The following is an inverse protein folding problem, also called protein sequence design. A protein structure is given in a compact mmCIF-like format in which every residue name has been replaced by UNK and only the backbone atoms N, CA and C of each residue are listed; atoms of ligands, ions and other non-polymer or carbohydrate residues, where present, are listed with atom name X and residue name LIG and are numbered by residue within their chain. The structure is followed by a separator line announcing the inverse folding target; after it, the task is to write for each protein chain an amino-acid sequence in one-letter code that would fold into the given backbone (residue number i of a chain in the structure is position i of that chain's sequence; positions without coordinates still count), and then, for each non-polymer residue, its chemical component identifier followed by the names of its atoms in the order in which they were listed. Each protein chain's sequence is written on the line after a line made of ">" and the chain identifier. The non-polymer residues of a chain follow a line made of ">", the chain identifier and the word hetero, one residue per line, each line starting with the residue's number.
data_IF_141360801752
#
_entry.id   IF_141360801752
#
_cell.length_a   1.000
_cell.length_b   1.000
_cell.length_c   1.000
_cell.angle_alpha   90.00
_cell.angle_beta   90.00
_cell.angle_gamma   90.00
#
_symmetry.space_group_name_H-M   'P 1'
#
loop_
_entity.id
_entity.type
_entity.pdbx_description
1 polymer ?
#
# COMPACT_ATOMS: atom_id res chain seq x y z
N UNK A 1 -18.37 -20.41 2.22
CA UNK A 1 -17.23 -20.39 1.22
C UNK A 1 -15.82 -19.97 2.28
N UNK A 2 -16.16 -18.37 2.86
CA UNK A 2 -14.67 -18.54 3.88
C UNK A 2 -14.67 -18.42 5.56
N UNK A 3 -15.91 -19.20 6.03
CA UNK A 3 -15.96 -19.05 7.62
C UNK A 3 -15.71 -18.49 8.32
N UNK A 4 -15.69 -17.04 8.30
CA UNK A 4 -15.02 -16.16 9.20
C UNK A 4 -15.81 -15.70 10.77
N UNK A 5 -16.91 -15.94 10.58
CA UNK A 5 -17.95 -15.74 11.20
C UNK A 5 -19.15 -16.62 11.40
N UNK A 6 -19.84 -16.59 12.41
CA UNK A 6 -20.70 -17.65 12.88
C UNK A 6 -22.12 -16.37 12.50
N UNK A 7 -23.35 -17.57 11.76
CA UNK A 7 -24.73 -16.67 11.71
C UNK A 7 -24.82 -15.64 11.77
N UNK A 8 -25.14 -16.10 13.71
CA UNK A 8 -25.14 -15.28 15.16
C UNK A 8 -24.52 -13.89 14.97
N UNK A 9 -22.92 -13.97 14.57
CA UNK A 9 -22.05 -12.51 14.25
C UNK A 9 -22.18 -11.34 13.22
N UNK A 10 -22.98 -11.80 11.94
CA UNK A 10 -23.47 -11.37 11.00
C UNK A 10 -24.47 -10.76 11.08
N UNK A 11 -24.07 -9.21 12.00
CA UNK A 11 -25.36 -7.83 11.89
C UNK A 11 -24.70 -7.31 10.31
N UNK A 12 -25.98 -6.24 10.02
CA UNK A 12 -24.87 -5.31 9.15
C UNK A 12 -23.87 -4.71 9.64
N UNK A 13 -23.05 -4.74 8.14
CA UNK A 13 -21.81 -3.86 8.54
C UNK A 13 -21.00 -4.29 9.48
N UNK A 14 -20.59 -5.59 9.55
CA UNK A 14 -19.48 -6.33 10.29
C UNK A 14 -18.52 -5.23 10.51
N UNK A 15 -18.19 -4.69 9.65
CA UNK A 15 -16.56 -4.15 9.76
C UNK A 15 -16.56 -2.54 10.33
N UNK A 16 -17.73 -2.15 11.05
CA UNK A 16 -18.25 -0.49 11.28
C UNK A 16 -18.05 -1.35 12.88
N UNK A 17 -16.99 -0.75 13.52
CA UNK A 17 -16.59 -1.05 14.88
C UNK A 17 -17.03 0.03 16.12
N UNK A 18 -16.87 1.10 15.64
CA UNK A 18 -17.32 2.51 16.06
C UNK A 18 -18.70 2.59 16.25
N UNK A 19 -19.32 3.29 16.91
CA UNK A 19 -20.87 3.25 17.51
C UNK A 19 -21.42 4.35 16.45
N UNK A 20 -21.07 5.72 16.22
CA UNK A 20 -20.70 6.79 15.11
C UNK A 20 -20.97 6.46 13.58
N UNK A 21 -19.92 5.21 13.08
CA UNK A 21 -20.12 4.58 12.39
C UNK A 21 -21.37 3.64 11.86
N UNK A 22 -21.73 3.00 12.83
CA UNK A 22 -23.20 2.54 13.37
C UNK A 22 -24.39 2.97 13.08
N UNK A 23 -23.85 4.53 13.88
CA UNK A 23 -25.46 5.10 13.78
C UNK A 23 -25.70 6.15 12.51
N UNK A 24 -24.71 6.18 11.84
CA UNK A 24 -24.53 6.92 10.61
C UNK A 24 -24.30 6.03 8.94
N UNK A 25 -24.06 4.87 9.02
CA UNK A 25 -24.19 3.66 7.88
C UNK A 25 -22.97 4.50 7.04
N UNK A 26 -21.92 4.84 7.52
CA UNK A 26 -20.58 5.29 7.29
C UNK A 26 -19.12 4.36 7.23
N UNK A 27 -18.32 3.65 6.98
CA UNK A 27 -16.91 3.76 7.36
C UNK A 27 -16.07 4.93 7.27
N UNK A 28 -15.76 5.45 8.37
CA UNK A 28 -15.03 6.46 9.28
C UNK A 28 -13.28 5.89 8.80
N UNK A 29 -13.14 4.46 9.55
CA UNK A 29 -11.59 4.34 9.49
C UNK A 29 -11.50 2.91 8.90
N UNK A 30 -10.28 2.86 8.12
CA UNK A 30 -9.88 1.57 7.27
C UNK A 30 -9.82 0.50 7.92
N UNK A 31 -10.47 -0.51 7.82
CA UNK A 31 -10.43 -1.77 8.70
C UNK A 31 -10.20 -3.16 7.84
N UNK A 32 -9.16 -3.61 7.97
CA UNK A 32 -8.61 -5.03 7.51
C UNK A 32 -9.39 -5.86 8.03
N UNK A 33 -9.74 -7.03 7.19
CA UNK A 33 -9.78 -8.41 7.45
C UNK A 33 -9.23 -9.10 6.64
N UNK A 34 -8.90 -9.92 7.22
CA UNK A 34 -8.03 -11.83 6.35
C UNK A 34 -9.40 -13.01 6.60
N UNK A 35 -9.74 -12.99 5.36
CA UNK A 35 -10.30 -14.30 4.97
C UNK A 35 -9.46 -15.62 4.63
N UNK A 36 -9.76 -16.71 4.39
CA UNK A 36 -8.74 -18.23 4.17
C UNK A 36 -10.45 -18.60 3.20
N UNK A 37 -9.89 -18.82 1.84
CA UNK A 37 -10.80 -19.00 0.95
C UNK A 37 -10.26 -20.52 -0.07
N UNK A 38 -11.08 -21.41 -0.11
CA UNK A 38 -10.81 -23.32 -0.43
C UNK A 38 -11.61 -22.67 -2.13
N UNK A 39 -10.33 -22.38 -3.03
CA UNK A 39 -10.60 -22.50 -4.63
C UNK A 39 -10.89 -23.84 -4.54
N UNK A 40 -12.17 -24.07 -6.09
CA UNK A 40 -12.21 -25.24 -6.73
C UNK A 40 -11.24 -25.52 -7.05
N UNK A 41 -9.87 -25.37 -7.48
CA UNK A 41 -8.63 -25.51 -8.09
C UNK A 41 -7.94 -27.04 -7.02
N UNK A 42 -8.19 -26.75 -5.69
CA UNK A 42 -7.85 -27.01 -4.24
C UNK A 42 -6.80 -26.68 -3.64
N UNK A 43 -6.53 -25.50 -4.04
CA UNK A 43 -5.66 -24.73 -3.55
C UNK A 43 -6.28 -23.31 -2.42
N UNK A 44 -5.89 -22.93 -1.36
CA UNK A 44 -6.28 -22.47 -0.19
C UNK A 44 -5.76 -21.17 -0.56
N UNK A 45 -6.57 -20.17 -0.54
CA UNK A 45 -5.84 -18.50 -0.59
C UNK A 45 -6.30 -17.52 0.33
N UNK A 46 -5.20 -16.79 1.34
CA UNK A 46 -5.87 -16.07 2.00
C UNK A 46 -5.82 -14.26 1.34
N UNK A 47 -6.98 -13.95 1.62
CA UNK A 47 -7.20 -12.58 0.73
C UNK A 47 -7.63 -12.06 2.42
N UNK A 48 -6.49 -10.58 1.84
CA UNK A 48 -6.93 -9.47 2.74
C UNK A 48 -7.56 -8.62 2.01
N UNK A 49 -8.36 -8.24 2.77
CA UNK A 49 -9.30 -7.03 2.68
C UNK A 49 -8.97 -5.90 3.21
N UNK A 50 -9.50 -4.70 2.62
CA UNK A 50 -8.79 -3.61 3.40
C UNK A 50 -10.42 -2.26 3.14
N UNK A 51 -11.39 -2.30 4.00
CA UNK A 51 -12.42 -1.45 3.52
C UNK A 51 -12.09 -0.39 3.60
N UNK A 52 -12.41 0.86 2.67
CA UNK A 52 -11.67 1.97 2.79
C UNK A 52 -13.23 2.90 2.53
N UNK A 53 -12.90 4.13 3.78
CA UNK A 53 -14.18 5.17 3.53
C UNK A 53 -14.74 5.76 2.22
N UNK A 54 -15.50 5.83 2.03
CA UNK A 54 -16.16 6.34 0.71
C UNK A 54 -16.55 7.94 0.66
N UNK A 55 -16.29 8.60 1.65
CA UNK A 55 -16.15 9.79 1.75
C UNK A 55 -14.79 10.33 0.82
N UNK A 56 -14.94 11.88 0.51
CA UNK A 56 -13.89 12.74 -0.32
C UNK A 56 -12.98 13.13 0.77
N UNK A 57 -13.85 13.30 2.01
CA UNK A 57 -13.47 14.05 3.01
C UNK A 57 -12.05 13.01 3.76
N UNK A 58 -11.97 11.83 3.42
CA UNK A 58 -11.02 10.67 4.04
C UNK A 58 -10.08 10.40 2.72
N UNK A 59 -10.33 11.46 1.75
CA UNK A 59 -9.19 10.84 0.59
C UNK A 59 -8.23 10.73 0.72
N UNK A 60 -7.20 10.97 2.25
CA UNK A 60 -5.80 10.70 2.54
C UNK A 60 -5.91 9.10 3.13
N UNK A 61 -7.11 8.53 4.13
CA UNK A 61 -6.80 6.96 4.43
C UNK A 61 -7.24 6.08 3.16
N UNK A 62 -7.99 6.73 1.56
CA UNK A 62 -8.06 5.70 1.15
C UNK A 62 -6.69 5.71 0.32
N UNK A 63 -6.26 6.78 -0.05
CA UNK A 63 -5.15 6.40 -1.13
C UNK A 63 -3.87 5.59 -0.03
N UNK A 64 -3.81 5.96 1.49
CA UNK A 64 -3.03 4.96 1.77
C UNK A 64 -3.22 3.62 2.47
N UNK A 65 -4.82 3.41 2.05
CA UNK A 65 -5.21 1.85 2.32
C UNK A 65 -5.37 1.35 0.71
N UNK A 66 -5.11 2.01 -0.53
CA UNK A 66 -4.79 1.98 -1.55
C UNK A 66 -3.75 1.46 -1.94
N UNK A 67 -2.44 2.09 -1.09
CA UNK A 67 -1.06 2.11 -1.06
C UNK A 67 -0.84 0.40 -0.89
N UNK A 68 -1.16 -0.01 0.13
CA UNK A 68 -1.23 -1.52 0.65
C UNK A 68 -1.57 -2.48 -0.10
N UNK A 69 -2.20 -2.29 -1.09
CA UNK A 69 -2.84 -3.37 -1.96
C UNK A 69 -2.41 -3.82 -3.20
N UNK A 70 -2.81 -4.70 -3.92
CA UNK A 70 -2.09 -5.41 -5.50
C UNK A 70 -3.34 -5.06 -6.24
N UNK A 71 -5.00 -4.54 -5.79
CA UNK A 71 -5.64 -4.36 -6.89
C UNK A 71 -7.23 -4.13 -5.75
N UNK A 72 -8.23 -3.62 -6.52
CA UNK A 72 -9.39 -2.90 -5.94
C UNK A 72 -10.31 -3.50 -6.81
N UNK A 73 -11.65 -3.45 -5.63
CA UNK A 73 -12.68 -3.77 -6.14
C UNK A 73 -13.67 -2.40 -6.18
N UNK A 74 -14.20 -2.20 -7.72
CA UNK A 74 -14.84 -1.06 -8.23
C UNK A 74 -16.40 -1.37 -8.16
N UNK A 75 -17.06 -1.57 -6.83
CA UNK A 75 -18.36 -2.39 -6.52
C UNK A 75 -19.55 -0.68 -6.90
N UNK A 76 -20.33 -1.05 -7.97
CA UNK A 76 -21.25 0.18 -8.80
C UNK A 76 -22.16 -0.80 -8.40
N UNK A 77 -23.32 0.50 -7.88
CA UNK A 77 -24.74 0.05 -7.85
C UNK A 77 -25.08 0.21 -9.34
N UNK A 78 -26.21 -1.37 -9.66
CA UNK A 78 -26.59 -1.64 -10.72
C UNK A 78 -27.89 -1.07 -10.82
N UNK A 79 -28.70 -0.13 -9.79
CA UNK A 79 -29.93 0.64 -10.05
C UNK A 79 -29.47 2.04 -10.63
N UNK A 80 -28.79 2.63 -9.76
CA UNK A 80 -28.11 4.20 -9.65
C UNK A 80 -27.04 4.59 -10.55
N UNK A 81 -25.87 3.74 -10.88
CA UNK A 81 -24.83 3.26 -12.10
C UNK A 81 -23.54 4.49 -11.35
N UNK A 82 -22.65 4.92 -12.40
CA UNK A 82 -21.49 5.32 -12.03
C UNK A 82 -21.79 6.96 -11.17
N UNK A 83 -21.35 7.07 -9.75
CA UNK A 83 -21.49 8.33 -9.09
C UNK A 83 -20.01 8.98 -9.08
N UNK A 84 -20.03 10.36 -9.16
CA UNK A 84 -18.89 11.10 -9.01
C UNK A 84 -17.57 10.56 -7.81
N UNK A 85 -18.05 9.75 -6.69
CA UNK A 85 -16.97 9.66 -5.71
C UNK A 85 -16.37 8.16 -5.95
N UNK A 86 -17.19 7.23 -6.78
CA UNK A 86 -16.45 6.27 -7.39
C UNK A 86 -15.79 6.43 -8.88
N UNK A 87 -15.77 7.37 -9.26
CA UNK A 87 -14.91 7.90 -10.27
C UNK A 87 -13.58 8.21 -9.94
N UNK A 88 -13.94 9.47 -8.69
CA UNK A 88 -12.58 9.93 -7.96
C UNK A 88 -11.72 8.68 -7.31
N UNK A 89 -12.39 7.52 -6.51
CA UNK A 89 -11.53 6.63 -6.31
C UNK A 89 -11.18 5.47 -7.03
N UNK A 90 -11.72 5.75 -8.64
CA UNK A 90 -11.02 4.92 -9.26
C UNK A 90 -10.19 5.19 -9.64
N UNK A 91 -9.74 6.44 -10.31
CA UNK A 91 -8.69 7.12 -10.37
C UNK A 91 -7.14 6.96 -9.48
N UNK A 92 -7.91 7.25 -8.64
CA UNK A 92 -6.82 6.96 -7.14
C UNK A 92 -5.98 5.65 -7.49
N UNK A 93 -7.13 4.70 -7.34
CA UNK A 93 -6.33 3.15 -8.00
C UNK A 93 -5.55 2.84 -8.74
N UNK A 94 -6.03 3.39 -9.75
CA UNK A 94 -5.56 3.76 -11.27
C UNK A 94 -4.00 4.14 -11.46
N UNK A 95 -4.07 5.20 -11.03
CA UNK A 95 -2.77 6.10 -10.79
C UNK A 95 -1.75 5.51 -9.33
N UNK A 96 -1.97 4.82 -8.71
CA UNK A 96 -0.98 3.58 -8.33
C UNK A 96 -0.81 2.46 -8.48
N UNK A 97 -1.69 2.19 -9.72
CA UNK A 97 -0.81 1.21 -10.78
C UNK A 97 -2.04 -0.30 -10.30
N UNK A 98 -2.77 -0.09 -9.79
CA UNK A 98 -3.92 -1.03 -9.11
C UNK A 98 -4.38 -1.71 -10.21
N UNK A 99 -4.47 -2.88 -9.88
CA UNK A 99 -5.89 -3.67 -11.38
C UNK A 99 -6.99 -3.31 -10.33
N UNK A 100 -7.70 -3.06 -11.37
CA UNK A 100 -8.94 -2.38 -10.45
C UNK A 100 -10.01 -3.41 -11.59
N UNK A 101 -10.96 -4.18 -10.69
CA UNK A 101 -12.03 -5.04 -11.05
C UNK A 101 -13.20 -4.08 -11.19
N UNK A 102 -14.22 -4.06 -11.95
CA UNK A 102 -15.52 -3.72 -11.61
C UNK A 102 -16.68 -4.69 -11.09
N UNK A 103 -17.67 -4.64 -10.62
CA UNK A 103 -18.77 -5.35 -9.54
C UNK A 103 -19.70 -4.75 -9.80
N UNK A 104 -20.40 -5.56 -10.02
CA UNK A 104 -22.11 -4.73 -10.38
C UNK A 104 -23.01 -5.11 -9.74
N UNK A 105 -23.15 -4.35 -7.95
CA UNK A 105 -24.27 -4.97 -6.96
C UNK A 105 -25.29 -4.36 -7.17
N UNK A 106 -26.07 -4.71 -5.93
CA UNK A 106 -27.97 -4.89 -6.18
C UNK A 106 -28.63 -5.19 -6.92
N UNK A 107 -27.86 -6.33 -7.86
CA UNK A 107 -29.32 -7.26 -8.95
C UNK A 107 -30.37 -7.83 -8.48
N UNK A 108 -30.76 -7.84 -7.00
CA UNK A 108 -31.99 -7.90 -6.80
C UNK A 108 -33.06 -6.74 -7.14
N UNK A 109 -32.54 -6.15 -7.00
CA UNK A 109 -34.11 -5.14 -7.47
C UNK A 109 -34.69 -4.88 -8.83
N UNK A 110 -35.82 -4.70 -9.25
CA UNK A 110 -36.73 -4.99 -9.89
C UNK A 110 -36.54 -4.11 -11.19
N UNK A 111 -35.78 -2.62 -11.01
CA UNK A 111 -34.91 -1.80 -11.70
C UNK A 111 -33.84 -1.70 -12.06
N UNK A 112 -33.35 -2.83 -12.13
CA UNK A 112 -32.00 -2.42 -12.73
C UNK A 112 -31.73 -2.39 -14.34
N UNK A 113 -30.84 -2.08 -14.46
CA UNK A 113 -30.14 -2.45 -15.96
C UNK A 113 -28.96 -2.55 -16.13
N UNK A 114 -28.39 -3.90 -15.85
CA UNK A 114 -26.93 -3.94 -15.90
C UNK A 114 -26.10 -3.82 -17.17
N UNK A 115 -26.51 -3.70 -18.51
CA UNK A 115 -26.26 -3.29 -19.43
C UNK A 115 -25.86 -2.07 -19.45
N UNK A 116 -26.46 -0.98 -19.55
CA UNK A 116 -26.59 0.29 -19.66
C UNK A 116 -25.56 0.73 -18.13
N UNK A 117 -25.31 0.12 -16.89
CA UNK A 117 -23.91 0.51 -16.15
C UNK A 117 -23.15 0.31 -16.77
N UNK A 118 -22.91 -1.35 -17.29
CA UNK A 118 -21.80 -1.61 -17.95
C UNK A 118 -21.27 -0.73 -18.90
N UNK A 119 -21.57 0.21 -19.91
CA UNK A 119 -21.49 0.90 -20.95
C UNK A 119 -20.92 2.37 -20.26
N UNK A 120 -21.82 2.87 -18.84
CA UNK A 120 -21.17 3.76 -17.90
C UNK A 120 -19.93 4.04 -17.28
N UNK A 121 -19.47 2.34 -17.23
CA UNK A 121 -18.57 2.35 -16.28
C UNK A 121 -17.27 2.75 -17.61
N UNK A 122 -17.64 1.66 -18.49
CA UNK A 122 -16.55 1.98 -20.12
C UNK A 122 -16.32 3.01 -20.68
N UNK A 123 -17.58 3.80 -21.22
CA UNK A 123 -17.76 5.31 -21.20
C UNK A 123 -16.72 6.20 -20.21
N UNK A 124 -17.32 5.94 -18.88
CA UNK A 124 -16.65 7.03 -17.87
C UNK A 124 -15.43 6.90 -17.65
N UNK A 125 -15.54 5.52 -16.98
CA UNK A 125 -14.18 5.52 -15.89
C UNK A 125 -13.08 4.84 -16.74
N UNK A 126 -13.68 3.89 -18.01
CA UNK A 126 -12.64 4.03 -19.21
C UNK A 126 -11.59 2.11 -18.57
N UNK A 127 -12.46 1.27 -17.61
CA UNK A 127 -12.41 -0.02 -17.66
C UNK A 127 -13.33 -0.65 -18.13
N UNK A 128 -13.15 -2.30 -18.76
CA UNK A 128 -13.43 -3.15 -19.22
C UNK A 128 -14.36 -3.86 -17.91
N UNK A 129 -15.66 -4.27 -18.46
CA UNK A 129 -16.67 -4.47 -17.25
C UNK A 129 -17.92 -5.29 -18.15
N UNK A 130 -17.65 -5.78 -19.78
CA UNK A 130 -18.16 -6.66 -20.01
C UNK A 130 -18.47 -7.96 -19.18
N UNK A 131 -17.58 -8.45 -18.43
CA UNK A 131 -17.58 -9.37 -17.90
C UNK A 131 -17.49 -9.45 -16.12
N UNK A 132 -17.96 -8.38 -15.69
CA UNK A 132 -18.03 -7.44 -14.43
C UNK A 132 -18.79 -8.64 -13.28
N UNK A 133 -18.63 -9.02 -12.34
CA UNK A 133 -19.66 -9.96 -11.57
C UNK A 133 -20.55 -9.36 -11.14
N UNK A 134 -21.82 -10.08 -11.30
CA UNK A 134 -23.19 -9.27 -11.00
C UNK A 134 -23.60 -10.39 -9.87
N UNK A 135 -23.00 -9.11 -8.81
CA UNK A 135 -23.57 -9.55 -7.25
C UNK A 135 -24.94 -8.93 -6.06
N UNK A 136 -25.48 -9.43 -5.58
CA UNK A 136 -26.04 -9.57 -4.47
C UNK A 136 -25.96 -9.22 -3.13
N UNK A 137 -25.09 -8.46 -2.13
CA UNK A 137 -24.64 -8.20 -1.32
C UNK A 137 -25.86 -8.52 -0.02
N UNK A 138 -27.05 -8.60 -0.74
CA UNK A 138 -28.11 -8.35 0.13
C UNK A 138 -28.59 -9.94 0.22
N UNK A 139 -28.75 -10.43 -0.92
CA UNK A 139 -29.04 -12.17 -0.77
C UNK A 139 -27.84 -13.03 -1.37
N UNK A 140 -26.31 -12.85 -1.12
CA UNK A 140 -25.58 -13.52 -1.29
C UNK A 140 -25.31 -13.99 -2.97
N UNK A 141 -26.12 -13.19 -3.68
CA UNK A 141 -25.73 -14.50 -5.10
C UNK A 141 -25.00 -13.74 -5.61
N UNK A 142 -24.22 -14.35 -6.14
CA UNK A 142 -22.90 -14.42 -7.15
C UNK A 142 -21.54 -14.14 -6.34
N UNK A 143 -21.49 -13.90 -4.88
CA UNK A 143 -20.47 -13.63 -4.49
C UNK A 143 -19.52 -15.16 -4.93
N UNK A 144 -19.72 -15.83 -4.63
CA UNK A 144 -18.72 -17.36 -5.41
C UNK A 144 -17.80 -17.09 -6.26
N UNK A 145 -18.74 -16.43 -7.45
CA UNK A 145 -18.45 -16.05 -8.47
C UNK A 145 -17.42 -14.95 -8.96
N UNK A 146 -17.54 -14.14 -7.79
CA UNK A 146 -16.89 -13.08 -6.99
C UNK A 146 -15.44 -13.19 -6.58
N UNK A 147 -15.55 -14.42 -5.64
CA UNK A 147 -14.35 -14.43 -5.06
C UNK A 147 -13.96 -15.52 -6.21
N UNK A 148 -13.77 -15.99 -6.86
CA UNK A 148 -13.71 -17.04 -8.22
C UNK A 148 -12.64 -15.82 -8.94
N UNK A 149 -13.23 -14.63 -9.96
CA UNK A 149 -12.65 -13.67 -10.91
C UNK A 149 -12.24 -13.28 -9.77
N UNK A 150 -11.91 -13.00 -8.45
CA UNK A 150 -11.09 -11.93 -7.93
C UNK A 150 -9.78 -12.67 -7.32
N UNK A 151 -9.66 -14.03 -7.13
CA UNK A 151 -7.78 -14.69 -7.07
C UNK A 151 -7.85 -14.65 -8.77
N UNK A 152 -8.72 -14.88 -10.07
CA UNK A 152 -7.99 -15.25 -11.27
C UNK A 152 -7.18 -13.97 -11.78
N UNK A 153 -8.18 -12.51 -11.27
CA UNK A 153 -7.92 -11.40 -11.95
C UNK A 153 -6.55 -10.50 -11.28
N UNK A 154 -6.90 -10.74 -9.83
CA UNK A 154 -5.80 -10.03 -9.14
C UNK A 154 -4.72 -10.57 -8.67
N UNK A 155 -3.50 -9.93 -8.89
CA UNK A 155 -2.01 -10.73 -9.05
C UNK A 155 -1.53 -10.82 -7.48
N UNK A 156 -0.96 -12.39 -6.90
CA UNK A 156 -0.57 -12.11 -6.20
C UNK A 156 0.39 -11.53 -5.70
N UNK A 157 0.57 -10.67 -4.09
CA UNK A 157 1.69 -10.15 -3.87
C UNK A 157 3.02 -10.59 -3.85
N UNK A 158 3.23 -9.17 -4.39
CA UNK A 158 5.09 -9.50 -4.74
C UNK A 158 6.08 -9.52 -3.45
N UNK A 159 6.69 -10.36 -2.97
CA UNK A 159 8.24 -10.09 -1.83
C UNK A 159 8.80 -11.16 -1.86
N UNK A 160 9.89 -10.83 -1.50
CA UNK A 160 11.29 -12.08 -0.76
C UNK A 160 11.39 -11.66 0.68
N UNK A 161 11.04 -13.26 1.51
CA UNK A 161 10.67 -13.31 2.75
C UNK A 161 12.31 -13.35 3.38
N UNK A 162 13.25 -13.33 2.72
CA UNK A 162 14.85 -14.03 2.98
C UNK A 162 15.09 -11.96 2.91
N UNK A 163 14.70 -11.07 2.41
CA UNK A 163 15.17 -9.79 1.97
C UNK A 163 15.00 -9.18 3.39
N UNK A 164 15.64 -8.03 3.59
CA UNK A 164 15.62 -7.00 4.32
C UNK A 164 13.93 -6.55 4.77
N UNK A 165 13.95 -6.71 6.10
CA UNK A 165 12.25 -6.51 6.43
C UNK A 165 11.61 -4.93 6.30
N UNK A 166 10.91 -4.77 5.28
CA UNK A 166 9.88 -3.83 4.83
C UNK A 166 9.03 -3.74 5.30
N UNK A 167 8.22 -3.11 6.21
CA UNK A 167 6.67 -3.38 6.27
C UNK A 167 6.25 -1.69 6.32
N UNK A 168 5.04 -1.61 5.57
CA UNK A 168 4.53 0.28 6.00
C UNK A 168 3.44 -0.21 6.48
N UNK A 169 3.41 0.93 7.84
CA UNK A 169 2.52 1.13 8.13
C UNK A 169 1.12 2.20 7.71
N UNK A 170 0.03 1.17 7.33
CA UNK A 170 -1.47 1.64 7.09
C UNK A 170 -2.29 2.10 7.66
N UNK A 171 -2.11 1.89 9.08
CA UNK A 171 -3.24 2.87 10.02
C UNK A 171 -1.98 2.54 11.09
N UNK A 172 -2.95 3.16 12.35
CA UNK A 172 -2.20 3.34 13.73
C UNK A 172 -3.48 3.98 14.54
N UNK A 173 -3.89 2.60 16.12
CA UNK A 173 -4.69 3.52 17.01
C UNK A 173 -4.18 3.24 18.14
N UNK A 174 -4.86 3.86 18.77
CA UNK A 174 -4.70 3.70 20.44
C UNK A 174 -5.52 2.44 20.89
N UNK A 175 -4.92 1.79 22.08
CA UNK A 175 -5.64 1.11 22.71
C UNK A 175 -5.45 1.26 24.31
N UNK A 176 -6.18 1.09 25.31
CA UNK A 176 -6.47 1.40 26.34
C UNK A 176 -5.75 0.44 27.35
N UNK A 177 -5.44 -0.98 26.72
CA UNK A 177 -4.87 -1.98 27.63
C UNK A 177 -3.29 -2.34 26.46
N UNK A 178 -3.54 -2.18 25.19
CA UNK A 178 -2.29 -2.96 24.69
C UNK A 178 -1.28 -1.69 23.95
N UNK A 179 -1.77 -0.10 24.31
CA UNK A 179 -0.62 0.84 23.93
C UNK A 179 -1.09 0.97 22.24
N UNK A 180 -0.14 1.48 21.35
CA UNK A 180 -0.73 1.67 19.84
C UNK A 180 -0.47 -0.02 19.28
N UNK A 181 -1.42 -0.09 18.40
CA UNK A 181 -1.68 -0.95 17.87
C UNK A 181 -1.43 -0.35 16.19
N UNK A 182 -0.18 -0.92 15.71
CA UNK A 182 -0.20 -0.50 13.97
C UNK A 182 -0.86 -1.58 13.40
N UNK A 183 -1.47 -1.03 12.21
CA UNK A 183 -1.85 -2.27 10.68
C UNK A 183 -0.94 -1.99 10.21
N UNK A 184 -0.06 -3.24 9.66
CA UNK A 184 1.13 -3.27 8.89
C UNK A 184 0.94 -4.24 7.16
N UNK A 185 1.41 -3.75 6.31
CA UNK A 185 2.04 -4.11 5.24
C UNK A 185 2.98 -4.83 5.10
N UNK A 186 3.45 -6.04 5.23
CA UNK A 186 5.19 -6.43 4.87
C UNK A 186 5.12 -6.70 3.79
N UNK A 187 5.55 -5.84 3.09
CA UNK A 187 6.51 -5.99 0.74
C UNK A 187 7.38 -6.84 1.51
N UNK A 188 9.06 -6.92 1.90
CA UNK A 188 9.79 -7.81 1.86
C UNK A 188 9.44 -8.50 3.75
N UNK A 189 10.68 -9.11 3.57
CA UNK A 189 11.03 -10.10 4.83
C UNK A 189 10.20 -10.34 5.58
N UNK A 190 10.41 -10.90 6.88
CA UNK A 190 9.14 -11.52 8.13
C UNK A 190 9.36 -10.67 9.29
N UNK A 191 8.52 -10.75 10.20
CA UNK A 191 8.50 -10.21 11.06
C UNK A 191 7.91 -10.96 12.66
N UNK A 192 8.99 -11.20 13.25
CA UNK A 192 8.75 -12.35 14.35
C UNK A 192 7.79 -11.91 15.33
N UNK A 193 7.42 -12.50 16.46
CA UNK A 193 7.14 -11.91 18.01
C UNK A 193 8.73 -11.78 18.82
N UNK A 194 8.92 -10.97 19.19
CA UNK A 194 10.62 -10.71 19.94
C UNK A 194 11.91 -9.81 19.32
N UNK A 195 10.86 -9.65 18.06
CA UNK A 195 11.96 -9.19 17.00
C UNK A 195 12.46 -7.41 17.54
N UNK A 196 13.09 -6.93 17.12
CA UNK A 196 13.67 -5.69 17.53
C UNK A 196 13.10 -4.98 16.31
N UNK A 197 12.39 -4.08 16.09
CA UNK A 197 11.67 -3.21 15.26
C UNK A 197 12.48 -1.85 15.22
N UNK A 198 12.73 -0.84 13.80
CA UNK A 198 13.15 0.37 13.96
C UNK A 198 12.61 0.89 12.95
N UNK A 199 11.74 2.06 13.72
CA UNK A 199 10.29 3.12 12.66
C UNK A 199 11.83 3.67 12.04
N UNK A 200 11.40 4.26 10.64
CA UNK A 200 12.57 4.99 10.05
C UNK A 200 12.61 6.57 10.16
N UNK A 201 11.43 7.11 10.35
CA UNK A 201 11.11 8.54 11.27
C UNK A 201 11.79 8.60 12.23
N UNK A 202 11.33 7.98 13.54
CA UNK A 202 11.34 8.64 14.83
C UNK A 202 12.66 8.07 15.16
N UNK A 203 13.21 7.12 14.57
CA UNK A 203 14.52 6.82 15.03
C UNK A 203 14.96 5.50 15.53
N UNK A 204 13.36 4.94 16.39
CA UNK A 204 13.42 4.88 17.55
C UNK A 204 13.26 3.01 17.35
N UNK A 205 14.08 2.00 18.26
CA UNK A 205 13.97 0.77 18.23
C UNK A 205 13.04 0.03 19.19
N UNK A 206 11.65 -0.59 18.86
CA UNK A 206 10.97 -1.29 20.17
C UNK A 206 11.15 -2.89 19.30
N UNK A 207 10.89 -3.59 20.98
CA UNK A 207 10.12 -4.70 20.52
C UNK A 207 8.87 -5.09 20.65
N UNK A 208 9.03 -5.95 19.80
CA UNK A 208 7.33 -6.65 19.08
C UNK A 208 6.77 -7.10 20.57
N UNK A 209 5.95 -7.38 20.93
CA UNK A 209 5.24 -7.77 21.70
C UNK A 209 4.09 -8.72 21.69
N UNK A 210 3.08 -8.40 20.92
CA UNK A 210 2.35 -9.35 19.88
C UNK A 210 2.11 -8.39 18.61
N UNK A 211 1.92 -9.99 17.71
CA UNK A 211 2.00 -9.44 16.17
C UNK A 211 0.51 -10.71 15.87
N UNK A 212 -0.53 -10.41 14.26
CA UNK A 212 -1.49 -11.17 14.36
C UNK A 212 -1.83 -10.99 13.29
N UNK A 213 -2.74 -11.01 12.83
CA UNK A 213 -4.18 -10.78 11.78
C UNK A 213 -5.41 -10.94 12.32
N UNK A 214 -5.95 -10.42 11.62
CA UNK A 214 -7.76 -9.78 11.95
C UNK A 214 -8.38 -10.97 11.34
N UNK A 215 -9.20 -11.97 11.83
CA UNK A 215 -10.02 -12.88 11.01
C UNK A 215 -11.58 -12.42 11.74
N UNK A 216 -12.07 -11.47 11.09
CA UNK A 216 -12.91 -10.58 12.16
C UNK A 216 -12.22 -10.33 13.78
N UNK A 217 -11.85 -11.04 14.27
CA UNK A 217 -11.21 -11.07 15.50
C UNK A 217 -9.77 -11.26 15.53
N UNK A 218 -8.89 -10.18 16.62
CA UNK A 218 -7.46 -10.62 16.11
C UNK A 218 -7.36 -11.93 16.66
N UNK A 219 -6.37 -12.67 16.06
CA UNK A 219 -5.44 -13.69 16.31
C UNK A 219 -4.54 -13.55 16.16
N UNK A 220 -3.63 -14.07 16.81
CA UNK A 220 -2.30 -13.70 17.66
C UNK A 220 -1.28 -15.02 16.57
N UNK A 221 -1.07 -14.19 15.30
CA UNK A 221 0.06 -15.79 14.67
C UNK A 221 1.44 -15.78 15.59
N UNK A 222 2.03 -14.75 15.83
CA UNK A 222 3.29 -14.55 16.26
C UNK A 222 4.47 -14.64 14.99
N UNK A 223 3.83 -14.65 13.70
CA UNK A 223 4.62 -14.22 12.77
C UNK A 223 3.87 -13.54 11.42
N UNK A 224 4.70 -12.50 10.82
CA UNK A 224 4.08 -12.02 9.50
C UNK A 224 4.87 -12.03 8.34
N UNK A 225 4.73 -12.55 7.21
CA UNK A 225 5.18 -12.80 5.92
C UNK A 225 5.88 -11.91 5.15
N UNK A 226 6.31 -11.71 3.97
CA UNK A 226 6.12 -10.67 2.43
C UNK A 226 4.92 -10.99 2.19
N UNK A 227 4.08 -10.29 1.74
CA UNK A 227 2.56 -10.11 1.55
C UNK A 227 1.95 -10.58 1.87
N UNK A 228 1.73 -10.13 3.27
CA UNK A 228 1.04 -10.42 4.31
C UNK A 228 0.03 -8.95 4.83
N UNK A 229 -0.95 -9.15 5.52
CA UNK A 229 -1.42 -8.03 6.31
C UNK A 229 -1.82 -8.05 7.88
N UNK A 230 -1.03 -7.44 8.36
CA UNK A 230 -1.65 -7.56 10.13
C UNK A 230 -1.49 -6.66 11.51
N UNK A 231 -1.26 -6.78 12.04
CA UNK A 231 -1.37 -5.87 13.49
C UNK A 231 -0.03 -6.00 14.34
N UNK A 232 0.60 -4.85 14.36
CA UNK A 232 1.98 -5.24 15.30
C UNK A 232 1.37 -4.10 16.37
N UNK A 233 1.84 -4.61 18.02
CA UNK A 233 1.76 -4.33 19.20
C UNK A 233 3.42 -4.47 19.60
N UNK A 234 3.85 -3.10 19.62
CA UNK A 234 5.39 -2.77 19.93
C UNK A 234 5.85 -2.22 21.28
N UNK A 235 4.71 -1.83 21.95
CA UNK A 235 4.90 -1.06 23.60
C UNK A 235 5.03 0.25 23.37
N UNK A 236 4.55 1.21 22.44
CA UNK A 236 4.44 2.23 22.18
C UNK A 236 3.54 2.94 23.01
N UNK A 237 3.84 4.35 23.55
CA UNK A 237 3.06 4.77 24.20
C UNK A 237 2.25 5.62 23.68
N UNK A 238 3.40 6.62 22.43
CA UNK A 238 2.21 7.82 21.62
C UNK A 238 2.02 7.22 20.43
N UNK A 239 1.23 7.83 19.98
CA UNK A 239 0.61 7.51 18.21
C UNK A 239 1.72 8.26 17.26
N UNK A 240 2.35 9.27 17.97
CA UNK A 240 3.20 9.73 17.33
C UNK A 240 4.86 9.47 17.32
N UNK A 241 4.79 7.72 17.85
CA UNK A 241 5.61 6.83 18.03
C UNK A 241 5.80 5.84 16.98
N UNK A 242 4.85 5.99 16.09
CA UNK A 242 4.18 5.02 14.92
C UNK A 242 3.28 5.99 13.90
N UNK A 243 4.10 6.74 13.22
CA UNK A 243 3.55 7.96 12.43
C UNK A 243 3.20 6.94 10.62
N UNK A 244 1.72 6.89 10.39
CA UNK A 244 1.16 6.38 9.60
C UNK A 244 1.98 6.45 7.82
N UNK A 245 2.33 5.84 7.04
CA UNK A 245 2.90 5.69 6.10
C UNK A 245 4.70 5.77 6.53
N UNK A 246 4.66 5.52 7.35
CA UNK A 246 6.49 5.07 7.45
C UNK A 246 6.78 3.83 7.54
N UNK A 247 7.87 3.32 7.49
CA UNK A 247 8.64 2.07 7.05
C UNK A 247 9.26 1.21 8.38
N UNK A 248 8.85 0.45 9.05
CA UNK A 248 9.17 -0.44 9.63
C UNK A 248 10.38 -1.36 9.37
N UNK A 249 11.61 -1.31 9.84
CA UNK A 249 12.89 -2.18 9.18
C UNK A 249 12.83 -2.56 10.59
N UNK A 250 14.35 -3.91 10.40
CA UNK A 250 15.05 -4.91 11.41
C UNK A 250 15.87 -3.86 12.16
N UNK A 251 16.10 -3.53 12.97
CA UNK A 251 17.62 -3.08 13.86
C UNK A 251 18.49 -3.05 13.16
N UNK A 252 18.88 -5.07 12.90
CA UNK A 252 20.19 -5.50 12.61
C UNK A 252 20.22 -5.11 10.82
N UNK A 253 19.23 -4.96 10.14
CA UNK A 253 18.90 -4.15 8.77
C UNK A 253 18.84 -3.19 8.19
N UNK A 254 18.85 -2.43 9.64
CA UNK A 254 19.38 -0.91 8.99
C UNK A 254 21.44 -0.65 8.77
N UNK A 255 21.65 -1.57 10.18
CA UNK A 255 23.20 -1.28 10.14
C UNK A 255 24.16 -2.40 8.70
N UNK A 256 23.25 -2.97 7.92
CA UNK A 256 23.88 -3.42 6.69
C UNK A 256 23.56 -2.39 5.44
N UNK A 257 22.36 -2.05 5.90
CA UNK A 257 22.23 -0.72 4.23
C UNK A 257 23.25 0.11 5.05
N UNK A 258 23.61 0.77 6.11
CA UNK A 258 24.54 1.92 6.22
C UNK A 258 25.97 1.06 6.05
N UNK A 259 26.34 0.22 6.58
CA UNK A 259 27.47 -0.65 6.12
C UNK A 259 27.57 -0.77 4.39
N UNK A 260 26.90 -1.00 4.06
CA UNK A 260 26.79 -1.46 2.54
C UNK A 260 27.15 -0.02 1.93
N UNK A 261 26.27 1.13 2.09
CA UNK A 261 26.33 2.44 1.88
C UNK A 261 27.48 3.55 1.81
N UNK A 262 28.42 2.81 3.39
CA UNK A 262 29.53 3.18 3.60
C UNK A 262 30.51 2.07 2.56
N UNK A 263 30.48 1.18 2.22
CA UNK A 263 31.26 0.06 1.64
C UNK A 263 31.28 0.78 -0.21
N UNK A 264 30.04 0.96 -0.25
CA UNK A 264 29.96 1.86 -1.94
C UNK A 264 30.71 3.39 -1.93
N UNK A 265 31.44 3.69 -0.63
CA UNK A 265 31.48 4.91 -0.70
C UNK A 265 33.40 4.92 -0.08
N UNK A 266 33.11 3.16 0.21
CA UNK A 266 34.93 3.30 0.22
C UNK A 266 35.38 2.81 -1.49
N UNK A 267 34.11 2.14 -2.32
CA UNK A 267 35.17 2.09 -4.07
C UNK A 267 35.29 3.12 -4.33
N UNK A 268 35.29 4.87 -4.21
CA UNK A 268 35.57 5.68 -5.21
C UNK A 268 36.84 5.55 -4.78
N UNK A 269 37.80 5.29 -5.29
CA UNK A 269 39.27 5.60 -5.72
C UNK A 269 39.14 6.54 -7.13
N UNK A 270 39.51 7.67 -6.33
CA UNK A 270 40.07 8.94 -6.81
C UNK A 270 40.98 8.58 -7.47
N UNK A 271 40.55 9.09 -9.18
CA UNK A 271 41.62 9.07 -9.64
C UNK A 271 41.85 10.45 -10.27
N UNK A 272 42.34 11.57 -10.09
CA UNK A 272 42.17 12.99 -10.47
C UNK A 272 43.85 12.79 -11.08
N UNK A 273 43.24 12.93 -12.64
CA UNK A 273 45.05 13.05 -13.60
C UNK A 273 44.71 14.42 -13.92
N UNK A 274 45.55 15.24 -13.61
CA UNK A 274 45.50 16.79 -14.66
C UNK A 274 45.77 17.63 -13.50
N UNK A 275 46.88 18.51 -13.41
CA UNK A 275 47.55 18.99 -12.51
C UNK A 275 46.08 20.69 -12.90
N UNK A 276 45.91 21.34 -11.25
CA UNK A 276 45.11 22.91 -11.27
C UNK A 276 44.33 22.67 -10.41
N UNK A 277 44.93 22.16 -9.17
CA UNK A 277 44.02 22.55 -7.47
C UNK A 277 45.27 23.07 -6.66
N UNK A 278 46.27 24.35 -6.92
CA UNK A 278 46.70 25.03 -5.65
C UNK A 278 46.43 26.49 -6.31
N UNK A 279 45.55 26.87 -6.52
CA UNK A 279 44.67 28.53 -6.76
C UNK A 279 43.45 28.56 -6.36
N UNK A 280 42.75 27.95 -5.52
CA UNK A 280 41.44 27.68 -5.33
C UNK A 280 40.94 27.72 -4.20
N UNK A 281 42.50 27.12 -3.23
CA UNK A 281 42.13 27.44 -1.75
C UNK A 281 43.36 28.15 -0.51
N UNK A 282 42.94 29.39 -0.88
CA UNK A 282 43.58 30.32 -0.51
C UNK A 282 42.48 31.88 -0.20
N UNK A 283 41.24 31.52 -0.29
CA UNK A 283 40.30 33.17 0.06
C UNK A 283 38.88 32.73 -0.40
N UNK A 284 38.61 32.40 1.30
CA UNK A 284 37.20 32.42 1.89
C UNK A 284 37.17 31.97 3.42
N UNK A 285 38.22 32.32 4.10
CA UNK A 285 37.44 32.60 5.12
C UNK A 285 37.88 34.04 5.70
N UNK A 286 36.45 34.82 5.88
CA UNK A 286 36.21 35.97 6.16
C UNK A 286 34.88 36.12 5.68
N UNK A 287 34.03 36.54 6.02
CA UNK A 287 33.16 37.34 6.59
C UNK A 287 31.88 36.97 7.17
N UNK A 288 31.52 37.70 7.67
CA UNK A 288 30.70 38.03 9.44
C UNK A 288 28.87 38.51 8.40
N UNK A 289 27.74 37.88 8.95
CA UNK A 289 26.43 38.36 9.36
C UNK A 289 26.01 39.82 8.55
N UNK A 290 24.40 39.52 8.45
CA UNK A 290 23.59 40.54 8.37
C UNK A 290 23.28 41.24 6.55
N UNK A 291 22.25 40.90 6.35
CA UNK A 291 21.40 42.17 5.86
C UNK A 291 19.82 41.28 4.98
N UNK A 292 18.57 42.16 5.34
CA UNK A 292 17.55 41.47 4.85
C UNK A 292 17.79 41.68 3.27
N UNK A 293 16.64 41.28 2.32
CA UNK A 293 16.65 41.44 0.94
C UNK A 293 17.70 41.00 0.06
N UNK A 294 16.96 40.33 -0.79
CA UNK A 294 17.08 39.93 -2.24
C UNK A 294 17.82 38.40 -2.76
N UNK A 295 17.24 37.97 -2.58
CA UNK A 295 17.37 36.42 -2.88
C UNK A 295 16.26 36.22 -4.05
N UNK A 296 16.26 36.84 -5.22
CA UNK A 296 15.28 36.72 -6.16
C UNK A 296 16.81 37.47 -7.25
N UNK A 297 17.52 36.47 -7.72
CA UNK A 297 18.24 37.00 -8.97
C UNK A 297 19.33 36.76 -9.44
N UNK A 298 19.98 35.38 -8.69
CA UNK A 298 21.47 34.73 -8.31
C UNK A 298 20.56 33.36 -8.99
N UNK A 299 19.62 33.17 -9.01
CA UNK A 299 19.29 31.55 -9.39
C UNK A 299 18.72 31.43 -10.92
N UNK A 300 18.75 32.47 -11.53
CA UNK A 300 18.29 32.85 -12.90
C UNK A 300 19.33 32.78 -13.75
N UNK A 301 20.88 32.82 -13.67
CA UNK A 301 21.56 32.41 -14.62
C UNK A 301 22.43 32.15 -14.64
N UNK A 302 22.16 30.18 -13.94
CA UNK A 302 22.95 29.43 -14.56
C UNK A 302 22.16 28.28 -15.13
N UNK A 303 20.53 28.52 -15.19
CA UNK A 303 19.97 27.51 -15.81
C UNK A 303 19.94 27.81 -17.45
N UNK A 304 21.04 28.48 -18.11
CA UNK A 304 21.00 29.33 -19.26
C UNK A 304 22.23 28.74 -20.07
N UNK A 305 23.25 27.42 -19.39
CA UNK A 305 24.52 27.25 -20.00
C UNK A 305 23.78 25.88 -20.26
N UNK A 306 22.35 24.74 -20.16
CA UNK A 306 22.65 23.24 -20.25
C UNK A 306 21.12 23.31 -20.86
N UNK A 307 21.07 23.70 -22.08
CA UNK A 307 19.83 23.14 -22.95
C UNK A 307 20.84 23.37 -24.37
N UNK A 308 20.73 22.43 -25.43
CA UNK A 308 21.10 22.40 -26.43
C UNK A 308 22.41 21.80 -26.77
N UNK A 309 22.34 20.34 -26.75
CA UNK A 309 23.26 19.54 -27.78
C UNK A 309 21.93 18.44 -28.13
N UNK A 310 21.40 18.73 -29.21
CA UNK A 310 20.24 17.68 -29.81
C UNK A 310 20.85 15.69 -29.38
N UNK A 311 19.76 15.12 -29.30
CA UNK A 311 18.77 14.45 -30.23
C UNK A 311 18.99 14.20 -31.35
N UNK A 312 19.37 12.67 -31.67
CA UNK A 312 18.88 11.63 -32.84
C UNK A 312 18.54 10.32 -32.50
N UNK A 313 17.51 8.94 -32.38
CA UNK A 313 17.39 8.22 -32.32
C UNK A 313 18.35 7.01 -32.63
N UNK A 314 18.22 5.98 -32.06
CA UNK A 314 17.87 4.57 -32.45
C UNK A 314 17.49 3.22 -31.63
N UNK A 315 16.28 3.04 -31.57
CA UNK A 315 16.15 1.48 -30.94
C UNK A 315 16.25 0.35 -31.76
N UNK A 316 16.80 -0.70 -30.70
CA UNK A 316 16.99 -1.98 -31.18
C UNK A 316 17.09 -2.90 -30.24
N UNK A 317 16.22 -4.19 -30.20
CA UNK A 317 16.01 -5.30 -29.35
C UNK A 317 17.50 -6.35 -29.32
N UNK A 318 17.34 -7.31 -28.48
CA UNK A 318 17.83 -8.65 -28.51
C UNK A 318 19.37 -9.33 -27.85
N UNK A 319 19.69 -9.94 -27.18
CA UNK A 319 19.03 -10.89 -26.09
C UNK A 319 20.11 -11.74 -25.84
N UNK A 320 19.80 -12.23 -24.63
CA UNK A 320 20.68 -13.49 -23.79
C UNK A 320 21.78 -13.61 -22.99
N UNK A 321 22.11 -14.15 -21.59
CA UNK A 321 21.71 -16.05 -21.51
C UNK A 321 21.17 -16.14 -20.14
N UNK A 322 20.21 -17.08 -19.85
CA UNK A 322 19.84 -18.02 -18.88
C UNK A 322 20.87 -17.98 -17.61
N UNK A 323 20.08 -18.31 -16.40
CA UNK A 323 19.83 -19.32 -15.66
C UNK A 323 19.18 -20.05 -14.55
N UNK A 324 18.74 -21.13 -14.88
CA UNK A 324 17.47 -21.90 -14.27
C UNK A 324 18.25 -22.15 -12.65
N UNK A 325 17.21 -22.08 -11.86
CA UNK A 325 17.16 -23.18 -10.62
C UNK A 325 16.17 -23.05 -9.61
N UNK A 326 15.64 -24.34 -10.64
CA UNK A 326 14.50 -25.26 -9.70
C UNK A 326 14.88 -25.74 -8.83
N UNK A 327 14.10 -26.51 -7.65
CA UNK A 327 14.29 -27.20 -6.50
C UNK A 327 14.07 -27.01 -5.06
N UNK A 328 14.20 -27.42 -3.94
CA UNK A 328 13.55 -28.87 -3.64
C UNK A 328 11.96 -27.99 -3.29
#
# INVERSE_FOLDING_TARGET
>A
MCGALQDREMQAQVLDSMDIERERGITIKAQSVTLFYDHPNGERYQLNFIDTPGHVDFSYEVSRSLAACEGALLVVDAAQGVEAQSVANCYTAVDQGLEVMAVLNKIDLPQVEPERVIQEIEDIIGIDAVDAPRVSAKSGLGVDKLLEALVEFIPAPTGDREAPLQALIIDSWFDNYLGVVSLVRVREGTIRKGDKLYIKSTQEAHLVGSIGVFTPKPVDTGVLEAGEVGFVIAGIKDIAGAPVGDTITHAKTLMWIVSQALNKSRHKSILVCSQWIRVILKNSVKLCKNCKSTMLRCFLSQIRRMRLALVSAVASWVCCTWRLSKSV
#
